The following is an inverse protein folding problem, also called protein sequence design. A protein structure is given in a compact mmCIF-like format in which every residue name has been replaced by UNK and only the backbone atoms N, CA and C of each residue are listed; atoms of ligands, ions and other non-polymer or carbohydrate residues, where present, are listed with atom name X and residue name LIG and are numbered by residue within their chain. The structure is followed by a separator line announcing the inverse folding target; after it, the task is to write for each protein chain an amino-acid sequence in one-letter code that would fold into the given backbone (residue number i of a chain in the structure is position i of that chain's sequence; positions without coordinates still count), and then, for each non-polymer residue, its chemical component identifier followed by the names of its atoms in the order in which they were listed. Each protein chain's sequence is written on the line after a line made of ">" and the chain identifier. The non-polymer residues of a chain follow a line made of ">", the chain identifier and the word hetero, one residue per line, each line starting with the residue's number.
data_IF_746630697139
#
_entry.id   IF_746630697139
#
_cell.length_a   1.000
_cell.length_b   1.000
_cell.length_c   1.000
_cell.angle_alpha   90.00
_cell.angle_beta   90.00
_cell.angle_gamma   90.00
#
_symmetry.space_group_name_H-M   'P 1'
#
loop_
_entity.id
_entity.type
_entity.pdbx_description
1 polymer ?
#
# COMPACT_ATOMS: atom_id res chain seq x y z
N UNK A 1 -10.81 -1.36 2.31
CA UNK A 1 -9.93 -1.65 1.13
C UNK A 1 -10.46 -3.14 0.14
N UNK A 2 -10.41 -2.87 -0.44
CA UNK A 2 -10.27 -4.09 -1.49
C UNK A 2 -9.03 -4.26 -2.35
N UNK A 3 -8.13 -5.72 -1.90
CA UNK A 3 -7.04 -6.17 -1.78
C UNK A 3 -7.11 -7.51 -2.85
N UNK A 4 -6.21 -7.41 -4.36
CA UNK A 4 -6.68 -8.35 -5.04
C UNK A 4 -5.50 -8.86 -5.56
N UNK A 5 -5.16 -10.34 -5.12
CA UNK A 5 -3.62 -10.66 -5.37
C UNK A 5 -3.75 -11.66 -6.27
N UNK A 6 -2.81 -12.23 -6.96
CA UNK A 6 -2.43 -13.55 -7.55
C UNK A 6 -2.13 -14.28 -6.96
N UNK A 7 -2.21 -15.85 -6.90
CA UNK A 7 -2.01 -16.95 -6.06
C UNK A 7 -1.70 -18.09 -6.91
N UNK A 8 -0.90 -19.10 -6.85
CA UNK A 8 -0.71 -19.96 -7.74
C UNK A 8 -0.97 -21.12 -6.95
N UNK A 9 -2.33 -22.07 -6.99
CA UNK A 9 -2.36 -23.02 -6.59
C UNK A 9 -2.09 -24.51 -7.51
N UNK A 10 -2.62 -26.09 -7.07
CA UNK A 10 -2.10 -26.91 -7.91
C UNK A 10 -2.95 -27.02 -8.96
N UNK A 11 -4.05 -26.31 -9.37
CA UNK A 11 -4.61 -26.10 -10.83
C UNK A 11 -4.60 -24.46 -11.58
N UNK A 12 -3.69 -23.60 -10.81
CA UNK A 12 -2.97 -23.11 -11.73
C UNK A 12 -3.20 -21.42 -10.78
N UNK A 13 -3.36 -20.49 -11.37
CA UNK A 13 -3.09 -19.06 -11.24
C UNK A 13 -4.89 -18.75 -10.82
N UNK A 14 -4.80 -18.45 -9.69
CA UNK A 14 -6.06 -18.05 -9.59
C UNK A 14 -5.87 -16.29 -8.58
N UNK A 15 -6.99 -15.59 -8.96
CA UNK A 15 -7.10 -14.23 -8.57
C UNK A 15 -8.42 -14.43 -7.23
N UNK A 16 -7.18 -14.23 -6.38
CA UNK A 16 -7.88 -13.73 -5.23
C UNK A 16 -8.81 -12.76 -4.56
N UNK A 17 -9.64 -11.47 -4.22
CA UNK A 17 -10.08 -10.84 -4.14
C UNK A 17 -10.41 -10.77 -2.52
N UNK A 18 -9.88 -10.19 -1.77
CA UNK A 18 -9.58 -9.96 -0.44
C UNK A 18 -10.27 -8.52 0.64
N UNK A 19 -11.30 -8.51 0.67
CA UNK A 19 -11.32 -6.91 1.88
C UNK A 19 -10.40 -7.02 3.38
N UNK A 20 -10.20 -6.08 3.37
CA UNK A 20 -9.65 -5.65 5.06
C UNK A 20 -9.19 -3.99 4.93
N UNK A 21 -9.02 -4.15 6.42
CA UNK A 21 -8.60 -2.78 6.96
C UNK A 21 -7.19 -2.28 6.77
N UNK A 22 -6.69 -1.25 6.27
CA UNK A 22 -5.84 -0.66 6.43
C UNK A 22 -5.36 -0.45 7.75
N UNK A 23 -4.07 -1.17 8.29
CA UNK A 23 -4.05 -1.19 9.92
C UNK A 23 -3.00 -0.06 10.06
N UNK A 24 -2.03 0.23 9.76
CA UNK A 24 -0.64 0.98 9.54
C UNK A 24 -0.03 1.30 8.29
N UNK A 25 0.65 2.68 8.78
CA UNK A 25 1.35 3.12 7.29
C UNK A 25 2.34 3.09 7.89
N UNK A 26 4.05 2.71 7.95
CA UNK A 26 5.23 2.38 8.17
C UNK A 26 5.63 3.74 7.45
N UNK A 27 6.68 4.09 7.90
CA UNK A 27 8.03 5.63 7.30
C UNK A 27 9.08 5.06 7.83
N UNK A 28 9.85 4.30 6.95
CA UNK A 28 11.41 3.70 7.60
C UNK A 28 12.32 5.35 6.93
N UNK A 29 12.59 5.97 8.00
CA UNK A 29 13.65 7.11 7.44
C UNK A 29 15.02 6.83 8.32
N UNK A 30 15.63 6.73 7.16
CA UNK A 30 17.46 6.69 7.20
C UNK A 30 18.31 7.62 7.42
N UNK A 31 18.67 8.65 8.25
CA UNK A 31 18.77 9.97 7.72
C UNK A 31 20.28 10.11 7.38
N UNK A 32 20.70 8.62 7.56
CA UNK A 32 22.37 8.88 7.21
C UNK A 32 22.22 7.76 5.45
N UNK A 33 21.28 7.33 5.35
CA UNK A 33 21.14 6.40 4.20
C UNK A 33 19.72 6.68 3.52
N UNK A 34 19.37 8.13 2.51
CA UNK A 34 18.27 8.54 2.31
C UNK A 34 17.62 7.02 0.86
N UNK A 35 18.71 6.36 0.46
CA UNK A 35 18.19 5.43 -0.40
C UNK A 35 17.77 4.29 0.15
N UNK A 36 17.98 3.66 1.44
CA UNK A 36 17.05 3.16 2.16
C UNK A 36 15.71 3.25 2.89
N UNK A 37 15.16 4.31 2.86
CA UNK A 37 13.87 5.06 3.21
C UNK A 37 12.85 4.28 2.49
N UNK A 38 12.02 4.07 3.73
CA UNK A 38 10.81 3.00 2.54
C UNK A 38 9.33 3.23 3.14
N UNK A 39 8.69 3.52 2.90
CA UNK A 39 6.78 3.14 3.06
C UNK A 39 6.23 2.33 3.17
N UNK A 40 5.79 1.62 4.01
CA UNK A 40 5.04 0.37 4.46
C UNK A 40 3.40 0.34 4.57
N UNK A 41 2.53 -0.02 3.98
CA UNK A 41 1.17 -0.35 3.67
C UNK A 41 1.15 -1.48 4.49
N UNK A 42 0.47 -1.23 5.70
CA UNK A 42 -0.06 -3.19 6.26
C UNK A 42 -1.19 -2.89 6.61
N UNK A 43 -1.66 -4.10 6.26
CA UNK A 43 -3.08 -4.27 6.00
C UNK A 43 -3.44 -5.79 6.66
N UNK A 44 -4.55 -5.95 7.43
CA UNK A 44 -5.23 -6.94 7.51
C UNK A 44 -6.75 -7.40 6.94
N UNK A 45 -6.83 -8.27 6.44
CA UNK A 45 -8.04 -8.94 5.81
C UNK A 45 -8.18 -9.88 6.93
N UNK A 46 -9.52 -10.93 6.05
CA UNK A 46 -10.67 -11.73 7.63
C UNK A 46 -9.16 -12.86 7.99
N UNK A 47 -8.45 -13.16 6.48
CA UNK A 47 -7.89 -14.53 6.86
C UNK A 47 -6.41 -14.18 6.71
N UNK A 48 -5.71 -13.34 6.35
CA UNK A 48 -4.79 -12.94 5.79
C UNK A 48 -4.20 -11.34 6.11
N UNK A 49 -3.01 -11.28 6.54
CA UNK A 49 -2.32 -9.92 6.36
C UNK A 49 -1.17 -9.81 5.80
N UNK A 50 -0.80 -8.42 5.26
CA UNK A 50 0.30 -8.50 4.17
C UNK A 50 0.80 -7.01 4.39
N UNK A 51 2.10 -6.62 4.00
CA UNK A 51 2.30 -5.04 3.97
C UNK A 51 3.41 -5.30 2.84
N UNK A 52 2.40 -4.12 2.01
CA UNK A 52 3.51 -3.28 0.76
C UNK A 52 4.37 -2.63 1.04
N UNK A 53 5.54 -2.59 0.89
CA UNK A 53 6.02 -1.96 0.41
C UNK A 53 7.08 -1.20 -0.27
N UNK A 54 7.27 0.24 -0.53
CA UNK A 54 7.90 0.65 -1.53
C UNK A 54 8.80 1.98 -0.97
N UNK A 55 9.80 1.94 -2.12
CA UNK A 55 10.98 2.59 -2.27
C UNK A 55 10.33 3.90 -2.61
N UNK A 56 11.02 5.30 -2.30
CA UNK A 56 10.70 6.68 -2.33
C UNK A 56 10.46 6.81 -3.72
N UNK A 57 11.20 6.52 -4.19
CA UNK A 57 11.02 6.43 -6.33
C UNK A 57 9.99 6.09 -6.39
N UNK A 58 9.54 4.95 -5.87
CA UNK A 58 8.36 4.05 -6.54
C UNK A 58 7.30 5.09 -6.20
N UNK A 59 6.93 5.55 -4.96
CA UNK A 59 6.16 6.33 -4.16
C UNK A 59 5.91 7.42 -5.17
N UNK A 60 6.62 7.98 -5.36
CA UNK A 60 6.91 9.57 -6.24
C UNK A 60 6.43 8.79 -7.64
N UNK A 61 6.50 8.24 -8.22
CA UNK A 61 6.01 7.86 -9.77
C UNK A 61 4.50 7.82 -9.80
N UNK A 62 4.44 6.53 -7.99
CA UNK A 62 2.47 6.42 -8.00
C UNK A 62 2.32 7.98 -7.97
N UNK A 63 2.47 9.00 -6.85
CA UNK A 63 1.79 10.17 -6.52
C UNK A 63 2.30 11.25 -8.29
N UNK A 64 2.62 10.60 -8.70
CA UNK A 64 2.34 11.62 -9.76
C UNK A 64 1.53 11.45 -11.21
N UNK A 65 1.47 10.09 -10.87
CA UNK A 65 0.15 9.31 -11.56
C UNK A 65 -0.91 9.39 -11.11
N UNK A 66 -1.11 9.25 -9.77
CA UNK A 66 -2.34 9.47 -9.24
C UNK A 66 -2.76 11.03 -9.14
N UNK A 67 -1.76 11.87 -9.39
CA UNK A 67 -2.35 13.63 -9.81
C UNK A 67 -2.94 13.65 -10.57
N UNK A 68 -2.77 12.84 -11.66
CA UNK A 68 -3.10 13.16 -13.62
C UNK A 68 -4.64 12.65 -12.81
N UNK A 69 -4.73 11.87 -12.19
CA UNK A 69 -6.18 11.16 -11.99
C UNK A 69 -6.84 11.74 -10.98
N UNK A 70 -6.24 12.55 -10.21
CA UNK A 70 -7.26 13.54 -9.08
C UNK A 70 -8.61 13.71 -8.98
N UNK A 71 -9.61 13.76 -10.15
CA UNK A 71 -10.61 13.61 -10.23
C UNK A 71 -11.85 12.36 -10.10
N UNK A 72 -10.60 11.35 -10.48
CA UNK A 72 -11.10 9.80 -9.69
C UNK A 72 -11.23 9.86 -8.20
N UNK A 73 -10.27 10.42 -7.60
CA UNK A 73 -10.63 10.76 -5.83
C UNK A 73 -11.55 11.89 -5.31
N UNK A 74 -12.35 11.70 -5.28
CA UNK A 74 -13.54 12.14 -4.58
C UNK A 74 -13.02 12.83 -3.29
N UNK A 75 -12.90 12.37 -2.70
CA UNK A 75 -12.31 12.71 -1.28
C UNK A 75 -10.72 12.06 -0.59
N UNK A 76 -9.67 12.75 -0.16
CA UNK A 76 -8.30 12.75 0.04
C UNK A 76 -8.65 12.66 1.82
N UNK A 77 -9.02 11.72 2.40
CA UNK A 77 -9.12 11.57 3.63
C UNK A 77 -7.56 11.49 4.18
N UNK A 78 -7.07 12.68 4.70
CA UNK A 78 -5.74 12.35 5.48
C UNK A 78 -6.12 11.94 6.59
N UNK A 79 -5.51 10.18 7.23
CA UNK A 79 -5.72 10.24 8.74
C UNK A 79 -4.80 10.81 9.63
N UNK A 80 -5.01 11.85 9.84
CA UNK A 80 -3.92 12.11 11.41
C UNK A 80 -3.90 11.49 12.56
N UNK A 81 -2.95 10.44 12.68
CA UNK A 81 -2.94 10.03 14.00
C UNK A 81 -1.94 10.95 15.35
N UNK A 82 -3.30 10.08 15.93
CA UNK A 82 -2.21 11.47 17.43
C UNK A 82 -1.55 10.16 17.98
N UNK A 83 -0.43 10.82 18.39
CA UNK A 83 1.02 10.23 19.08
C UNK A 83 -0.07 10.47 20.21
#
# INVERSE_FOLDING_TARGET
>A
MKVKVKKQNEDGIVRLESSGSLKEILINEDFLNPNDESIAICFRGKNSSGMIELAPKEFEILAKEIEKKKHLFKEFKVMKFKK
#
